data_IF_160839983676
#
_entry.id   IF_160839983676
#
_cell.length_a   1.000
_cell.length_b   1.000
_cell.length_c   1.000
_cell.angle_alpha   90.00
_cell.angle_beta   90.00
_cell.angle_gamma   90.00
#
_symmetry.space_group_name_H-M   'P 1'
#
loop_
_entity.id
_entity.type
_entity.pdbx_description
1 polymer ?
#
# COMPACT_ATOMS: atom_id res chain seq x y z
N UNK A 1 0.54 -25.19 29.52
CA UNK A 1 1.92 -26.10 29.79
C UNK A 1 1.89 -26.27 31.17
N UNK A 2 2.96 -27.09 31.88
CA UNK A 2 3.07 -27.32 33.10
C UNK A 2 4.53 -26.93 33.63
N UNK A 3 5.03 -25.85 34.75
CA UNK A 3 6.30 -25.84 34.50
C UNK A 3 7.52 -26.21 35.35
N UNK A 4 8.38 -27.18 35.14
CA UNK A 4 9.15 -28.01 36.41
C UNK A 4 9.57 -27.11 37.24
N UNK A 5 10.02 -27.86 38.58
CA UNK A 5 10.10 -27.50 39.62
C UNK A 5 11.23 -26.82 39.88
N UNK A 6 12.20 -26.89 38.96
CA UNK A 6 13.54 -26.05 39.34
C UNK A 6 13.49 -24.63 39.14
N UNK A 7 12.36 -24.42 38.02
CA UNK A 7 12.25 -23.20 37.27
C UNK A 7 11.12 -22.53 38.18
N UNK A 8 10.17 -22.96 39.34
CA UNK A 8 9.60 -22.43 40.47
C UNK A 8 10.16 -22.13 41.47
N UNK A 9 11.55 -22.77 42.07
CA UNK A 9 12.37 -23.16 42.71
C UNK A 9 13.67 -21.76 42.95
N UNK A 10 14.04 -21.91 41.35
CA UNK A 10 14.79 -20.27 40.39
C UNK A 10 14.01 -18.99 41.08
N UNK A 11 12.68 -18.77 40.77
CA UNK A 11 11.75 -17.94 40.45
C UNK A 11 11.37 -17.14 41.95
N UNK A 12 11.39 -18.54 42.86
CA UNK A 12 11.04 -18.01 44.24
C UNK A 12 12.33 -17.71 45.18
N UNK A 13 13.42 -17.97 44.54
CA UNK A 13 14.92 -17.49 44.85
C UNK A 13 15.09 -15.98 45.52
N UNK A 14 16.21 -15.77 45.90
CA UNK A 14 16.64 -13.98 46.18
C UNK A 14 16.98 -13.40 45.62
N UNK A 15 16.51 -13.88 43.79
CA UNK A 15 17.31 -12.78 43.16
C UNK A 15 15.78 -11.61 42.88
N UNK A 16 14.82 -12.20 43.81
CA UNK A 16 13.44 -11.32 43.89
C UNK A 16 14.20 -10.02 44.41
N UNK A 17 14.84 -9.76 45.11
CA UNK A 17 15.10 -9.05 46.20
C UNK A 17 16.49 -7.52 45.38
N UNK A 18 16.85 -7.99 44.39
CA UNK A 18 17.77 -7.19 43.83
C UNK A 18 17.37 -6.67 42.88
N UNK A 19 17.47 -5.70 43.01
CA UNK A 19 17.19 -3.97 41.87
C UNK A 19 18.30 -3.84 41.14
N UNK A 20 18.44 -4.03 39.36
CA UNK A 20 19.27 -4.31 38.26
C UNK A 20 18.78 -3.35 37.42
N UNK A 21 18.65 -2.07 37.16
CA UNK A 21 18.16 -0.89 36.12
C UNK A 21 19.82 -0.71 35.20
N UNK A 22 19.12 -1.38 33.97
CA UNK A 22 20.33 -1.32 32.65
C UNK A 22 19.96 -2.64 32.36
N UNK A 23 21.50 -2.99 31.68
CA UNK A 23 22.28 -4.25 30.77
C UNK A 23 22.96 -4.34 31.58
N UNK A 24 23.68 -6.05 31.54
CA UNK A 24 24.44 -6.64 31.90
C UNK A 24 25.99 -5.48 31.71
N UNK A 25 26.76 -5.33 32.99
CA UNK A 25 27.80 -4.28 33.06
C UNK A 25 27.88 -2.70 32.76
N UNK A 26 26.29 -2.53 32.11
CA UNK A 26 26.18 -0.90 32.47
C UNK A 26 24.63 -0.67 33.35
N UNK A 27 25.50 -1.38 34.34
CA UNK A 27 23.68 -0.83 35.44
C UNK A 27 24.19 0.39 35.95
N UNK A 28 22.66 0.77 36.24
CA UNK A 28 22.83 2.10 36.93
C UNK A 28 23.30 1.90 38.69
N UNK A 29 22.52 0.90 39.49
CA UNK A 29 23.33 0.72 40.65
C UNK A 29 24.28 -0.55 40.47
N UNK A 30 25.32 -0.16 41.49
CA UNK A 30 26.73 -0.71 42.15
C UNK A 30 26.17 -2.52 42.83
N UNK A 31 27.43 -3.83 42.50
CA UNK A 31 27.07 -4.87 43.11
C UNK A 31 26.09 -5.75 42.36
N UNK A 32 26.21 -5.70 41.16
CA UNK A 32 25.25 -6.35 40.25
C UNK A 32 25.80 -7.83 40.00
N UNK A 33 27.33 -8.19 40.20
CA UNK A 33 28.10 -8.84 39.54
C UNK A 33 27.29 -10.16 39.49
N UNK A 34 26.66 -11.11 40.35
CA UNK A 34 26.16 -12.22 40.24
C UNK A 34 24.66 -12.49 38.85
N UNK A 35 24.38 -11.13 39.67
CA UNK A 35 23.02 -10.60 38.51
C UNK A 35 23.01 -10.64 36.63
N UNK A 36 24.11 -10.02 36.45
CA UNK A 36 24.75 -9.96 34.80
C UNK A 36 25.60 -11.12 34.55
N UNK A 37 26.27 -11.97 35.70
CA UNK A 37 26.50 -13.35 35.06
C UNK A 37 24.63 -14.36 34.92
N UNK A 38 24.30 -14.14 35.44
CA UNK A 38 22.77 -14.52 35.31
C UNK A 38 22.13 -14.56 33.81
N UNK A 39 22.21 -12.78 33.90
CA UNK A 39 21.37 -12.72 32.45
C UNK A 39 22.44 -12.58 31.30
N UNK A 40 23.91 -12.68 30.87
CA UNK A 40 24.34 -13.43 30.45
C UNK A 40 24.39 -14.33 29.93
N UNK A 41 24.42 -15.19 31.09
CA UNK A 41 23.91 -16.68 30.68
C UNK A 41 22.75 -17.29 29.96
N UNK A 42 21.90 -16.56 30.31
CA UNK A 42 20.29 -16.32 29.73
C UNK A 42 20.36 -16.16 28.55
N UNK A 43 21.05 -14.93 28.34
CA UNK A 43 21.21 -14.71 26.82
C UNK A 43 21.90 -15.49 26.22
N UNK A 44 22.76 -15.98 26.27
CA UNK A 44 24.04 -17.26 25.57
C UNK A 44 22.83 -18.31 25.08
N UNK A 45 22.23 -19.07 26.23
CA UNK A 45 21.49 -20.24 26.45
C UNK A 45 20.71 -19.75 25.10
N UNK A 46 19.78 -18.92 24.91
CA UNK A 46 18.76 -18.42 24.48
C UNK A 46 19.35 -17.85 22.70
N UNK A 47 20.38 -17.87 22.53
CA UNK A 47 21.06 -17.60 21.19
C UNK A 47 21.47 -19.09 20.72
N UNK A 48 21.95 -20.08 21.58
CA UNK A 48 22.26 -21.21 21.70
C UNK A 48 21.01 -22.10 21.50
N UNK A 49 20.06 -21.75 21.95
CA UNK A 49 19.17 -22.86 21.67
C UNK A 49 18.39 -22.24 20.40
N UNK A 50 18.65 -21.33 19.77
CA UNK A 50 17.81 -20.85 18.24
C UNK A 50 18.79 -21.16 17.36
N UNK A 51 19.88 -21.49 17.77
CA UNK A 51 21.53 -21.56 16.84
C UNK A 51 21.91 -20.51 16.14
N UNK A 52 21.39 -19.20 16.68
CA UNK A 52 21.52 -18.22 16.39
C UNK A 52 23.39 -17.61 16.97
N UNK A 53 23.79 -18.49 17.76
CA UNK A 53 24.86 -18.40 17.83
C UNK A 53 26.16 -19.76 18.80
N UNK A 54 27.97 -19.54 17.78
CA UNK A 54 28.15 -20.73 18.05
C UNK A 54 28.88 -20.90 19.57
N UNK A 55 28.73 -22.04 20.19
CA UNK A 55 29.04 -22.20 21.56
C UNK A 55 30.33 -21.38 22.24
N UNK A 56 31.30 -21.38 21.17
CA UNK A 56 32.58 -20.49 21.46
C UNK A 56 32.46 -19.16 20.99
N UNK A 57 31.23 -18.67 20.67
CA UNK A 57 31.53 -17.79 20.43
C UNK A 57 31.08 -16.38 21.43
N UNK A 58 31.62 -15.06 21.14
CA UNK A 58 31.00 -14.25 22.73
C UNK A 58 30.19 -13.58 22.11
N UNK A 59 29.21 -13.02 22.78
CA UNK A 59 27.96 -12.96 22.78
C UNK A 59 28.02 -11.34 21.89
N UNK A 60 28.94 -10.58 21.98
CA UNK A 60 29.46 -9.07 21.52
C UNK A 60 29.94 -9.42 20.08
N UNK A 61 29.65 -10.81 19.14
CA UNK A 61 30.64 -11.21 18.06
C UNK A 61 29.30 -12.15 17.74
N UNK A 62 28.25 -11.88 17.72
CA UNK A 62 26.95 -12.67 17.24
C UNK A 62 26.28 -11.60 16.35
N UNK A 63 25.42 -12.37 15.32
CA UNK A 63 24.78 -11.43 14.22
C UNK A 63 23.25 -11.06 15.07
N UNK A 64 23.06 -12.18 15.72
CA UNK A 64 21.90 -11.52 16.63
C UNK A 64 22.23 -11.51 18.12
N UNK A 65 20.93 -10.48 18.46
CA UNK A 65 21.37 -10.02 20.18
C UNK A 65 19.92 -10.89 21.00
N UNK A 66 19.94 -10.81 22.14
CA UNK A 66 18.22 -11.11 22.29
C UNK A 66 18.38 -10.18 23.81
N UNK A 67 17.25 -9.97 23.79
CA UNK A 67 16.75 -9.03 25.37
C UNK A 67 15.35 -10.11 26.10
N UNK A 68 16.04 -10.48 27.19
CA UNK A 68 15.28 -11.21 28.08
C UNK A 68 14.78 -10.48 29.30
N UNK A 69 14.45 -9.11 29.10
CA UNK A 69 14.66 -8.56 30.28
C UNK A 69 12.62 -8.05 29.88
N UNK A 70 11.81 -8.34 29.23
CA UNK A 70 10.38 -8.08 29.20
C UNK A 70 9.53 -8.87 29.75
N UNK A 71 8.81 -8.61 30.19
CA UNK A 71 7.60 -9.05 31.14
C UNK A 71 6.89 -10.38 30.80
N UNK A 72 6.15 -9.83 29.84
CA UNK A 72 6.12 -10.50 28.84
C UNK A 72 5.46 -10.82 27.13
N UNK A 73 4.85 -11.55 26.72
CA UNK A 73 4.65 -11.80 25.32
C UNK A 73 4.29 -10.13 25.02
N UNK A 74 3.12 -9.76 25.56
CA UNK A 74 2.50 -8.03 25.10
C UNK A 74 3.28 -7.03 25.11
N UNK A 75 4.11 -6.68 26.14
CA UNK A 75 5.13 -5.62 26.64
C UNK A 75 5.96 -6.10 26.03
N UNK A 76 6.40 -7.19 25.10
CA UNK A 76 7.75 -7.21 24.36
C UNK A 76 7.21 -6.86 23.13
N UNK A 77 6.35 -7.07 22.55
CA UNK A 77 6.22 -6.75 21.61
C UNK A 77 5.78 -5.23 21.24
N UNK A 78 5.05 -4.38 21.82
CA UNK A 78 4.90 -2.85 22.54
C UNK A 78 5.97 -1.98 22.79
N UNK A 79 7.47 -2.64 23.23
CA UNK A 79 8.28 -2.93 23.46
C UNK A 79 9.10 -2.75 21.67
N UNK A 80 8.78 -3.85 21.14
CA UNK A 80 9.69 -3.41 19.39
C UNK A 80 8.72 -2.37 18.74
N UNK A 81 7.54 -2.60 18.88
CA UNK A 81 7.05 -1.25 18.58
C UNK A 81 7.41 0.28 18.46
N UNK A 82 7.57 0.35 19.96
CA UNK A 82 8.16 1.74 20.54
C UNK A 82 9.41 2.07 19.77
N UNK A 83 10.54 0.71 19.79
CA UNK A 83 11.70 0.95 19.62
C UNK A 83 12.07 1.23 17.56
N UNK A 84 11.33 0.58 17.14
CA UNK A 84 11.36 0.79 15.65
C UNK A 84 10.25 1.15 14.75
N UNK A 85 8.90 2.18 15.55
CA UNK A 85 8.26 2.82 14.95
C UNK A 85 7.88 4.18 15.54
N UNK A 86 7.76 4.85 14.85
CA UNK A 86 6.75 6.00 15.37
C UNK A 86 5.58 6.25 15.73
N UNK A 87 4.60 7.01 16.29
CA UNK A 87 3.60 7.09 16.67
C UNK A 87 2.71 7.40 15.65
N UNK A 88 1.13 6.52 15.11
CA UNK A 88 0.60 6.35 14.32
C UNK A 88 1.37 6.14 13.11
N UNK A 89 2.92 5.37 13.00
CA UNK A 89 3.07 4.72 11.80
C UNK A 89 2.24 3.02 11.53
N UNK A 90 2.46 2.86 10.27
CA UNK A 90 1.64 1.77 10.12
C UNK A 90 2.11 0.33 10.56
N UNK A 91 1.30 -0.61 10.86
CA UNK A 91 1.58 -1.66 11.27
C UNK A 91 0.44 -2.44 10.82
N UNK A 92 0.69 -3.90 10.27
CA UNK A 92 -0.05 -4.88 9.80
C UNK A 92 0.26 -6.30 10.78
N UNK A 93 -1.09 -7.00 11.43
CA UNK A 93 -1.39 -8.42 11.85
C UNK A 93 -2.28 -9.05 11.91
N UNK A 94 -2.32 -10.40 11.44
CA UNK A 94 -3.67 -11.33 11.29
C UNK A 94 -4.51 -10.54 12.19
N UNK A 95 -6.01 -10.63 11.30
CA UNK A 95 -7.14 -10.36 12.06
C UNK A 95 -7.75 -11.25 13.29
N UNK A 96 -7.96 -10.86 14.46
CA UNK A 96 -8.18 -11.61 15.36
C UNK A 96 -9.27 -12.39 15.77
N UNK A 97 -10.12 -12.30 15.15
CA UNK A 97 -11.31 -13.82 14.53
C UNK A 97 -10.67 -14.67 13.82
N UNK A 98 -9.28 -14.55 13.14
CA UNK A 98 -9.37 -15.31 11.71
C UNK A 98 -7.71 -15.40 12.58
N UNK A 99 -7.58 -15.93 13.98
CA UNK A 99 -6.44 -16.26 14.67
C UNK A 99 -5.13 -15.18 15.11
N UNK A 100 -5.46 -14.34 15.32
CA UNK A 100 -4.29 -12.98 15.36
C UNK A 100 -4.04 -12.89 17.11
N UNK A 101 -3.22 -11.98 17.48
CA UNK A 101 -3.34 -11.75 18.98
C UNK A 101 -3.45 -10.52 19.49
N UNK A 102 -4.41 -10.21 20.27
CA UNK A 102 -4.39 -9.04 20.37
C UNK A 102 -3.31 -7.89 20.44
N UNK A 103 -2.48 -8.17 20.72
CA UNK A 103 -1.20 -6.98 21.13
C UNK A 103 -0.44 -6.59 19.45
N UNK A 104 -1.08 -7.25 18.42
CA UNK A 104 -0.56 -6.86 16.60
C UNK A 104 -1.81 -6.12 16.47
N UNK A 105 -2.97 -5.90 17.12
CA UNK A 105 -3.80 -4.66 16.77
C UNK A 105 -4.91 -5.54 16.41
N UNK A 106 -6.16 -4.43 16.98
CA UNK A 106 -7.43 -4.96 17.90
C UNK A 106 -8.27 -3.46 17.84
N UNK A 107 -9.47 -3.59 16.77
CA UNK A 107 -9.49 -2.06 17.05
C UNK A 107 -11.31 -2.97 16.13
N UNK A 108 -12.20 -1.94 16.75
CA UNK A 108 -13.79 -2.33 15.62
C UNK A 108 -14.11 -1.01 15.32
N UNK A 109 -15.34 -0.93 14.25
CA UNK A 109 -15.40 0.29 13.86
C UNK A 109 -15.42 1.51 14.47
N UNK A 110 -16.02 1.24 15.68
CA UNK A 110 -15.73 2.77 16.62
C UNK A 110 -15.19 3.00 17.87
N UNK A 111 -13.63 1.51 17.94
CA UNK A 111 -13.16 1.58 19.24
C UNK A 111 -11.95 1.22 18.69
N UNK A 112 -10.88 1.64 18.88
CA UNK A 112 -9.58 1.57 19.39
C UNK A 112 -9.03 0.21 20.84
N UNK A 113 -9.00 -1.30 20.64
CA UNK A 113 -8.97 -2.11 21.76
C UNK A 113 -7.59 -2.09 22.29
N UNK A 114 -6.49 -2.46 21.55
CA UNK A 114 -5.34 -2.85 22.15
C UNK A 114 -4.50 -1.35 21.80
N UNK A 115 -3.20 -1.91 22.74
CA UNK A 115 -2.81 -0.43 22.83
C UNK A 115 -1.89 -0.39 21.33
N UNK A 116 -1.39 -1.35 20.74
CA UNK A 116 -0.96 -1.06 19.26
C UNK A 116 -1.77 -0.01 18.23
N UNK A 117 -3.00 -0.56 18.65
CA UNK A 117 -4.49 -0.08 17.59
C UNK A 117 -4.08 1.76 18.32
N UNK A 118 -3.75 1.77 19.50
CA UNK A 118 -4.15 3.13 20.20
C UNK A 118 -3.37 3.89 19.41
N UNK A 119 -1.87 3.72 20.00
CA UNK A 119 -0.56 3.96 19.54
C UNK A 119 0.16 3.91 18.29
N UNK A 120 -0.72 3.24 17.11
CA UNK A 120 -0.23 2.80 15.92
C UNK A 120 -1.19 2.65 15.32
N UNK A 121 -1.15 2.79 13.92
CA UNK A 121 -2.17 3.16 12.78
C UNK A 121 -2.43 0.99 12.32
N UNK A 122 -3.39 0.88 13.31
CA UNK A 122 -3.17 -1.03 12.50
C UNK A 122 -4.40 -1.34 11.69
N UNK A 123 -3.63 -2.24 10.23
CA UNK A 123 -4.74 -3.24 9.62
C UNK A 123 -4.74 -4.57 9.58
N UNK A 124 -5.40 -5.20 9.65
CA UNK A 124 -5.74 -6.51 9.47
C UNK A 124 -5.17 -7.37 8.31
N UNK A 125 -4.77 -8.62 8.25
CA UNK A 125 -4.25 -9.05 7.50
C UNK A 125 -5.52 -10.26 7.64
N UNK A 126 -5.64 -11.25 6.48
CA UNK A 126 -7.07 -12.05 6.52
C UNK A 126 -6.84 -13.42 6.46
N UNK A 127 -8.02 -14.36 7.06
CA UNK A 127 -7.60 -15.89 5.71
C UNK A 127 -8.54 -15.78 4.43
N UNK A 128 -8.08 -16.76 3.43
CA UNK A 128 -8.93 -16.77 2.56
C UNK A 128 -10.16 -17.26 3.04
N UNK A 129 -11.78 -17.16 2.73
CA UNK A 129 -12.61 -18.00 3.17
C UNK A 129 -12.78 -19.19 2.42
N UNK A 130 -12.61 -19.68 1.66
CA UNK A 130 -12.47 -20.91 0.69
C UNK A 130 -11.41 -21.86 1.36
N UNK A 131 -9.71 -21.81 1.59
CA UNK A 131 -8.66 -22.41 1.73
C UNK A 131 -8.69 -22.57 3.43
N UNK A 132 -9.54 -21.49 4.21
CA UNK A 132 -9.19 -21.19 5.26
C UNK A 132 -7.82 -20.45 5.54
N UNK A 133 -6.76 -20.44 4.97
CA UNK A 133 -5.30 -19.92 5.50
C UNK A 133 -5.00 -18.49 4.64
N UNK A 134 -3.89 -18.03 5.23
CA UNK A 134 -3.92 -16.80 5.15
C UNK A 134 -3.67 -16.25 3.68
N UNK A 135 -4.77 -15.32 3.72
CA UNK A 135 -4.71 -14.51 1.73
C UNK A 135 -3.28 -13.91 1.62
N UNK A 136 -2.43 -14.58 1.42
CA UNK A 136 -1.41 -13.76 0.84
C UNK A 136 -1.04 -13.33 -0.14
N UNK A 137 -1.92 -13.54 -1.51
CA UNK A 137 -2.53 -12.12 -2.33
C UNK A 137 -2.89 -10.72 -1.87
N UNK A 138 -3.90 -10.87 -0.93
CA UNK A 138 -4.58 -9.64 -0.39
C UNK A 138 -3.90 -9.29 0.72
N UNK A 139 -2.99 -10.27 1.40
CA UNK A 139 -2.15 -9.66 2.18
C UNK A 139 -1.08 -8.56 1.78
N UNK A 140 -0.47 -8.90 0.68
CA UNK A 140 0.77 -8.31 -0.08
C UNK A 140 0.37 -6.57 -0.97
N UNK A 141 -1.37 -6.87 -1.46
CA UNK A 141 -2.67 -5.80 -1.95
C UNK A 141 -2.29 -4.78 -1.02
N UNK A 142 -2.70 -5.51 0.14
CA UNK A 142 -3.12 -4.44 1.57
C UNK A 142 -2.15 -3.66 1.65
N UNK A 143 -0.86 -4.43 2.22
CA UNK A 143 0.26 -4.20 2.05
C UNK A 143 0.75 -2.37 1.55
N UNK A 144 0.62 -3.12 -0.03
CA UNK A 144 0.95 -2.32 -0.95
C UNK A 144 -0.10 -0.65 -0.90
N UNK A 145 -1.66 -1.38 -0.10
CA UNK A 145 -2.09 0.09 -0.22
C UNK A 145 -1.53 0.80 1.15
N UNK A 146 -1.54 0.27 1.95
CA UNK A 146 -1.52 0.76 3.08
C UNK A 146 -0.20 1.41 3.66
N UNK A 147 0.68 0.81 3.05
CA UNK A 147 2.11 1.17 3.84
C UNK A 147 2.57 0.88 4.48
N UNK A 148 2.48 -0.28 5.57
CA UNK A 148 3.19 -0.37 7.20
C UNK A 148 4.67 -0.34 7.16
N UNK A 149 5.03 0.35 8.37
CA UNK A 149 6.19 0.02 8.79
C UNK A 149 6.54 -1.25 9.16
N UNK A 150 5.63 -1.93 9.35
CA UNK A 150 6.08 -3.34 10.07
C UNK A 150 4.79 -4.26 9.81
N UNK A 151 5.16 -5.45 9.47
CA UNK A 151 4.47 -6.26 9.24
C UNK A 151 4.18 -7.53 10.48
N UNK A 152 3.45 -7.89 10.96
CA UNK A 152 3.61 -9.46 12.00
C UNK A 152 3.51 -10.13 11.42
N UNK A 153 4.61 -11.21 11.42
CA UNK A 153 4.27 -12.85 11.19
C UNK A 153 4.05 -13.65 12.06
N UNK A 154 3.16 -13.36 13.01
CA UNK A 154 2.76 -14.27 14.25
C UNK A 154 1.28 -14.63 14.24
N UNK A 155 0.77 -15.44 15.02
CA UNK A 155 -0.38 -15.89 15.48
C UNK A 155 -0.90 -16.46 15.96
N UNK A 156 -1.86 -16.82 17.49
CA UNK A 156 -2.04 -17.59 18.04
C UNK A 156 -3.04 -18.85 18.23
N UNK A 157 -3.93 -18.63 17.16
CA UNK A 157 -4.84 -20.09 16.97
C UNK A 157 -4.78 -20.45 15.20
N UNK A 158 -3.70 -20.13 14.50
CA UNK A 158 -3.86 -20.37 13.20
C UNK A 158 -2.90 -21.99 13.15
N UNK A 159 -3.68 -22.63 12.29
CA UNK A 159 -2.53 -23.90 12.73
C UNK A 159 -1.43 -24.37 11.64
N UNK A 160 -1.52 -23.71 10.93
CA UNK A 160 -0.46 -23.57 9.52
C UNK A 160 0.66 -22.86 9.69
N UNK A 161 1.74 -23.41 8.80
CA UNK A 161 3.11 -22.71 8.82
C UNK A 161 2.69 -21.26 8.18
N UNK A 162 3.78 -20.70 8.18
CA UNK A 162 3.61 -19.37 8.08
C UNK A 162 4.45 -18.89 6.59
N UNK A 163 4.12 -18.87 5.33
CA UNK A 163 5.10 -18.23 4.05
C UNK A 163 5.90 -16.94 4.42
N UNK A 164 6.82 -17.80 5.34
CA UNK A 164 7.86 -16.06 5.49
C UNK A 164 8.60 -15.49 4.62
N UNK A 165 8.88 -16.14 3.18
CA UNK A 165 9.07 -15.69 2.18
C UNK A 165 8.23 -14.82 1.52
N UNK A 166 6.68 -14.61 1.76
CA UNK A 166 6.05 -13.94 0.89
C UNK A 166 5.43 -13.07 2.18
N UNK A 167 5.82 -12.97 3.53
CA UNK A 167 6.05 -12.12 4.27
C UNK A 167 7.14 -11.06 4.19
N UNK A 168 8.79 -11.56 3.81
CA UNK A 168 9.74 -10.58 3.46
C UNK A 168 9.06 -9.79 1.78
N UNK A 169 8.80 -10.78 1.39
CA UNK A 169 8.45 -9.63 -0.23
C UNK A 169 7.59 -8.81 -0.12
N UNK A 170 6.12 -8.95 1.07
CA UNK A 170 5.37 -7.76 1.83
C UNK A 170 5.90 -6.64 1.84
N UNK A 171 6.94 -6.70 3.18
CA UNK A 171 7.97 -6.08 3.45
C UNK A 171 8.95 -5.49 2.63
N UNK A 172 9.18 -5.68 1.51
CA UNK A 172 10.59 -5.56 0.81
C UNK A 172 10.17 -3.38 0.36
N UNK A 173 10.98 -3.05 0.08
CA UNK A 173 11.53 -1.58 -0.37
C UNK A 173 10.77 -1.42 -1.98
N UNK A 174 10.45 -2.47 -2.43
CA UNK A 174 9.40 -2.48 -3.65
C UNK A 174 8.30 -1.50 -3.87
N UNK A 175 7.90 -1.49 -3.23
CA UNK A 175 6.65 -0.74 -3.19
C UNK A 175 7.06 1.02 -2.79
N UNK A 176 7.61 1.28 -1.93
CA UNK A 176 8.28 2.45 -1.67
C UNK A 176 9.02 3.17 -3.68
N UNK A 177 9.55 2.49 -3.96
CA UNK A 177 9.94 2.19 -5.28
C UNK A 177 8.67 2.49 -6.30
N UNK A 178 7.84 1.98 -6.49
CA UNK A 178 6.47 1.29 -6.59
C UNK A 178 5.65 2.82 -6.65
N UNK A 179 5.74 3.07 -5.57
CA UNK A 179 5.01 4.61 -5.20
C UNK A 179 5.74 5.76 -5.38
N UNK A 180 6.71 6.00 -5.29
CA UNK A 180 7.69 7.28 -6.17
C UNK A 180 7.20 7.02 -7.59
N UNK A 181 7.54 6.05 -8.05
CA UNK A 181 6.74 5.31 -9.64
C UNK A 181 5.51 5.80 -9.83
N UNK A 182 4.68 5.89 -9.19
CA UNK A 182 3.15 6.38 -9.23
C UNK A 182 3.25 7.80 -9.63
N UNK A 183 3.69 8.29 -8.27
CA UNK A 183 3.80 9.63 -8.41
C UNK A 183 4.48 10.63 -9.70
N UNK A 184 5.71 9.98 -9.86
CA UNK A 184 6.54 10.54 -10.69
C UNK A 184 5.82 10.10 -12.18
N UNK A 185 5.42 9.42 -12.48
CA UNK A 185 4.21 8.95 -13.69
C UNK A 185 3.11 9.87 -13.42
N UNK A 186 2.38 10.06 -12.63
CA UNK A 186 1.20 11.51 -12.30
C UNK A 186 1.32 12.10 -13.10
N UNK A 187 2.73 13.29 -12.19
CA UNK A 187 3.78 14.34 -12.49
C UNK A 187 4.19 14.39 -14.05
N UNK A 188 4.60 13.41 -14.50
CA UNK A 188 4.68 13.72 -15.86
C UNK A 188 3.52 13.34 -16.71
N UNK A 189 2.63 12.57 -16.62
CA UNK A 189 1.38 12.92 -17.32
C UNK A 189 0.76 14.37 -17.46
N UNK A 190 0.56 14.59 -15.64
CA UNK A 190 0.25 16.55 -15.70
C UNK A 190 1.11 16.99 -16.72
N UNK A 191 2.21 17.22 -16.65
CA UNK A 191 3.14 18.10 -17.30
C UNK A 191 2.51 17.83 -18.76
N UNK A 192 3.08 16.58 -19.24
CA UNK A 192 2.16 16.43 -20.54
C UNK A 192 0.97 16.45 -21.31
N UNK A 193 -0.19 16.65 -20.55
CA UNK A 193 -1.21 17.01 -20.70
C UNK A 193 -1.14 19.02 -20.57
N UNK A 194 -0.51 19.24 -19.61
CA UNK A 194 -0.49 20.84 -19.56
C UNK A 194 0.32 21.48 -20.53
N UNK A 195 1.17 20.49 -20.98
CA UNK A 195 1.85 21.48 -22.45
C UNK A 195 1.09 21.13 -23.33
N UNK A 196 0.37 20.34 -23.30
CA UNK A 196 -0.39 20.24 -24.84
C UNK A 196 -2.01 21.70 -24.60
N UNK A 197 -1.91 22.00 -24.04
CA UNK A 197 -3.08 23.09 -23.58
C UNK A 197 -4.36 22.46 -22.68
N UNK A 198 -3.71 21.58 -21.81
CA UNK A 198 -5.15 21.02 -21.16
C UNK A 198 -5.04 21.62 -19.44
N UNK A 199 -5.71 22.25 -19.37
CA UNK A 199 -6.09 22.83 -17.89
C UNK A 199 -6.12 21.60 -16.78
N UNK A 200 -5.87 21.32 -15.84
CA UNK A 200 -5.82 20.66 -14.22
C UNK A 200 -6.16 21.47 -14.02
N UNK A 201 -7.09 21.14 -12.47
CA UNK A 201 -7.60 21.58 -11.19
C UNK A 201 -6.28 21.43 -10.20
N UNK A 202 -6.56 22.65 -9.89
CA UNK A 202 -5.15 23.40 -9.20
C UNK A 202 -3.89 23.36 -9.58
N UNK A 203 -3.11 23.40 -10.76
CA UNK A 203 -2.80 23.55 -11.48
C UNK A 203 -1.52 22.45 -12.30
N UNK A 204 -2.22 21.57 -11.35
CA UNK A 204 -1.30 19.58 -11.18
C UNK A 204 -1.38 18.96 -10.27
N UNK A 205 -0.68 18.23 -9.71
CA UNK A 205 -0.79 17.31 -8.80
C UNK A 205 0.39 16.95 -8.16
N UNK A 206 0.25 16.64 -7.15
CA UNK A 206 1.56 15.77 -5.78
C UNK A 206 0.63 14.56 -5.39
N UNK A 207 -0.18 13.81 -6.03
CA UNK A 207 -0.80 12.49 -5.49
C UNK A 207 -0.92 11.78 -6.75
N UNK A 208 -1.65 10.10 -6.58
CA UNK A 208 -1.82 9.25 -7.59
C UNK A 208 -2.74 9.66 -9.18
N UNK A 209 -3.18 10.75 -8.75
CA UNK A 209 -4.46 11.04 -9.78
C UNK A 209 -4.28 12.79 -9.71
N UNK A 210 -5.17 13.28 -11.37
CA UNK A 210 -5.15 14.71 -11.71
C UNK A 210 -6.56 14.62 -11.99
N UNK A 211 -6.97 16.42 -11.99
CA UNK A 211 -8.44 16.10 -12.44
C UNK A 211 -8.66 17.31 -13.43
N UNK A 212 -8.93 16.72 -15.07
CA UNK A 212 -8.76 17.72 -16.02
C UNK A 212 -10.04 18.63 -15.80
N UNK A 213 -9.95 20.12 -16.42
CA UNK A 213 -11.09 20.69 -16.21
C UNK A 213 -10.84 20.97 -17.93
N UNK A 214 -12.64 20.37 -18.70
CA UNK A 214 -12.43 20.46 -19.87
C UNK A 214 -13.40 21.74 -20.67
N UNK A 215 -13.62 23.09 -19.52
CA UNK A 215 -14.36 24.29 -19.42
C UNK A 215 -13.18 25.11 -19.66
N UNK A 216 -12.16 24.76 -19.22
CA UNK A 216 -10.57 25.57 -18.72
C UNK A 216 -9.58 25.44 -19.88
N UNK A 217 -10.20 23.89 -20.32
CA UNK A 217 -8.75 23.58 -21.39
C UNK A 217 -8.95 24.01 -22.73
N UNK A 218 -7.87 24.70 -23.24
CA UNK A 218 -7.93 25.75 -24.30
C UNK A 218 -8.14 24.54 -25.53
N UNK A 219 -7.48 23.25 -25.20
CA UNK A 219 -7.25 23.20 -27.21
C UNK A 219 -8.82 21.97 -27.12
N UNK A 220 -9.65 22.35 -26.54
CA UNK A 220 -11.14 22.19 -26.97
C UNK A 220 -12.04 22.86 -26.61
N UNK A 221 -12.10 24.39 -27.04
CA UNK A 221 -13.12 25.08 -26.29
C UNK A 221 -14.63 24.88 -26.74
N UNK A 222 -15.32 23.94 -27.52
CA UNK A 222 -16.51 23.43 -27.52
C UNK A 222 -16.66 22.69 -26.48
N UNK A 223 -15.85 21.77 -26.02
CA UNK A 223 -15.86 20.95 -24.62
C UNK A 223 -15.98 21.35 -23.26
N UNK A 224 -16.92 21.28 -22.51
CA UNK A 224 -17.39 22.01 -21.09
C UNK A 224 -18.42 21.78 -20.31
N UNK A 225 -19.47 22.74 -19.53
CA UNK A 225 -20.46 22.00 -18.46
C UNK A 225 -21.25 21.06 -19.03
N UNK A 226 -21.13 19.50 -18.38
CA UNK A 226 -21.73 18.31 -19.06
C UNK A 226 -21.34 17.62 -19.79
N UNK A 227 -20.22 18.00 -20.05
CA UNK A 227 -19.32 17.18 -21.47
C UNK A 227 -19.11 15.93 -21.05
N UNK A 228 -17.74 16.32 -19.58
CA UNK A 228 -17.15 14.94 -19.25
C UNK A 228 -17.91 13.60 -19.12
N UNK A 229 -19.13 13.11 -19.10
CA UNK A 229 -19.55 11.94 -19.47
C UNK A 229 -19.44 11.86 -21.02
N UNK A 230 -19.90 12.98 -21.92
CA UNK A 230 -19.08 12.37 -23.34
C UNK A 230 -18.30 12.08 -23.80
N UNK A 231 -16.58 12.81 -22.93
CA UNK A 231 -15.54 12.14 -23.23
C UNK A 231 -15.36 10.97 -22.39
N UNK A 232 -15.92 10.74 -21.60
CA UNK A 232 -15.88 9.02 -21.02
C UNK A 232 -16.31 8.16 -21.51
N UNK A 233 -17.42 8.39 -22.55
CA UNK A 233 -18.12 7.39 -23.45
C UNK A 233 -17.06 6.86 -24.04
N UNK A 234 -16.70 8.46 -24.83
CA UNK A 234 -15.68 8.20 -26.46
C UNK A 234 -14.52 7.15 -25.80
N UNK A 235 -13.90 7.69 -24.80
CA UNK A 235 -12.39 7.39 -24.18
C UNK A 235 -12.58 5.85 -24.09
N UNK A 236 -13.66 5.15 -23.14
CA UNK A 236 -14.25 3.64 -23.40
C UNK A 236 -14.34 2.93 -24.93
N UNK A 237 -15.08 3.70 -25.59
CA UNK A 237 -15.32 3.24 -27.19
C UNK A 237 -13.43 2.98 -27.69
N UNK A 238 -12.59 3.89 -27.58
CA UNK A 238 -11.09 3.85 -27.64
C UNK A 238 -10.68 2.95 -26.63
N UNK A 239 -11.21 2.22 -25.95
CA UNK A 239 -10.53 1.51 -24.86
C UNK A 239 -9.57 2.21 -23.56
N UNK A 240 -9.77 3.02 -23.38
CA UNK A 240 -9.25 3.94 -22.16
C UNK A 240 -10.43 4.46 -21.37
N UNK A 241 -10.19 3.84 -19.90
CA UNK A 241 -11.05 4.16 -18.70
C UNK A 241 -11.11 5.52 -17.97
N UNK A 242 -11.44 6.20 -18.08
CA UNK A 242 -11.58 7.40 -16.92
C UNK A 242 -12.78 7.41 -15.98
N UNK A 243 -12.95 8.56 -15.19
CA UNK A 243 -14.25 8.68 -14.66
C UNK A 243 -14.36 10.48 -14.58
N UNK A 244 -15.62 10.54 -15.14
CA UNK A 244 -16.50 11.83 -14.96
C UNK A 244 -16.38 12.58 -13.83
N UNK A 245 -16.40 13.66 -13.50
CA UNK A 245 -16.58 14.39 -12.05
C UNK A 245 -16.65 15.35 -12.03
N UNK A 246 -17.17 16.13 -11.18
CA UNK A 246 -17.47 17.54 -10.78
C UNK A 246 -16.07 18.26 -10.31
N UNK A 247 -16.26 19.77 -11.17
CA UNK A 247 -14.85 20.16 -10.61
C UNK A 247 -15.66 21.83 -9.98
N UNK A 248 -14.94 22.46 -9.41
CA UNK A 248 -15.06 23.70 -8.29
C UNK A 248 -16.13 24.49 -9.28
N UNK A 249 -15.71 24.67 -10.44
CA UNK A 249 -16.51 25.75 -11.11
C UNK A 249 -18.09 25.84 -11.52
N UNK A 250 -18.27 24.36 -11.55
CA UNK A 250 -19.82 23.63 -11.83
C UNK A 250 -20.38 24.05 -11.01
N UNK A 251 -21.23 25.00 -11.51
CA UNK A 251 -22.88 25.08 -11.30
C UNK A 251 -23.60 23.87 -11.06
N UNK A 252 -23.55 23.07 -11.69
CA UNK A 252 -24.39 21.65 -11.79
C UNK A 252 -23.55 20.40 -11.69
N UNK A 253 -22.94 19.96 -10.63
CA UNK A 253 -22.79 18.92 -9.89
C UNK A 253 -23.49 17.48 -11.11
N UNK A 254 -24.53 17.63 -11.37
CA UNK A 254 -25.37 16.53 -11.95
C UNK A 254 -24.30 16.25 -13.34
N UNK A 255 -23.82 17.21 -14.18
CA UNK A 255 -23.61 17.45 -15.29
C UNK A 255 -22.13 18.02 -15.27
N UNK A 256 -20.98 17.50 -14.57
CA UNK A 256 -19.97 17.57 -14.89
C UNK A 256 -19.07 17.75 -15.59
N UNK A 257 -18.40 18.50 -15.77
CA UNK A 257 -17.02 19.02 -16.60
C UNK A 257 -15.34 18.39 -16.43
N UNK A 258 -15.55 17.85 -15.16
CA UNK A 258 -14.30 17.48 -14.82
C UNK A 258 -13.61 15.90 -15.27
N UNK A 259 -12.31 15.14 -15.60
CA UNK A 259 -12.18 14.18 -15.94
C UNK A 259 -11.49 13.92 -14.83
N UNK A 260 -11.34 12.96 -13.52
CA UNK A 260 -10.46 12.16 -13.19
C UNK A 260 -9.78 10.81 -13.93
N UNK A 261 -8.13 11.41 -13.56
CA UNK A 261 -7.51 10.28 -14.23
C UNK A 261 -6.22 9.83 -13.73
N UNK A 262 -5.75 8.65 -13.33
CA UNK A 262 -5.00 8.01 -11.99
C UNK A 262 -4.20 7.18 -12.46
N UNK A 263 -2.36 7.22 -11.82
CA UNK A 263 -1.61 6.52 -12.52
C UNK A 263 -1.67 4.80 -12.10
N UNK A 264 -2.03 4.38 -10.72
CA UNK A 264 -1.48 3.28 -10.05
C UNK A 264 -1.45 1.89 -10.97
N UNK A 265 -2.67 1.81 -11.67
CA UNK A 265 -2.77 0.70 -11.98
C UNK A 265 -1.91 0.74 -13.34
N UNK A 266 -1.85 1.61 -13.99
CA UNK A 266 -0.85 1.19 -15.27
C UNK A 266 0.70 1.20 -14.68
N UNK A 267 1.00 1.78 -13.55
CA UNK A 267 2.02 1.50 -13.03
C UNK A 267 2.51 0.49 -12.46
N UNK A 268 1.59 -0.42 -11.53
CA UNK A 268 1.64 -1.56 -11.54
C UNK A 268 2.00 -2.70 -12.53
N UNK A 269 1.61 -2.30 -13.83
CA UNK A 269 2.20 -3.24 -14.85
C UNK A 269 3.62 -2.97 -15.35
N UNK A 270 4.23 -2.23 -15.14
CA UNK A 270 5.01 -1.54 -15.42
C UNK A 270 5.50 -0.31 -16.10
N UNK A 271 4.72 0.27 -16.33
CA UNK A 271 4.52 1.97 -16.97
C UNK A 271 5.55 2.98 -16.62
N UNK A 272 6.19 3.30 -17.31
CA UNK A 272 7.38 4.68 -16.73
C UNK A 272 6.38 5.67 -17.27
N UNK A 273 7.76 6.94 -16.90
CA UNK A 273 7.45 8.33 -17.64
C UNK A 273 7.10 8.36 -19.01
N UNK A 274 8.09 7.86 -19.68
CA UNK A 274 8.20 7.58 -20.73
C UNK A 274 6.45 7.53 -21.52
N UNK A 275 6.25 6.08 -20.75
CA UNK A 275 4.99 6.04 -21.67
C UNK A 275 3.80 6.95 -21.09
N UNK A 276 3.38 7.24 -19.93
CA UNK A 276 2.65 8.23 -19.31
C UNK A 276 2.74 9.65 -20.38
N UNK A 277 3.83 9.76 -21.21
CA UNK A 277 4.18 10.90 -22.33
C UNK A 277 3.02 10.75 -23.59
N UNK A 278 3.25 9.47 -23.53
CA UNK A 278 2.55 8.20 -24.62
C UNK A 278 1.22 8.40 -24.72
N UNK A 279 0.78 7.95 -23.36
CA UNK A 279 -0.56 8.07 -22.58
C UNK A 279 -1.19 9.63 -22.80
N UNK A 280 -0.40 11.02 -22.67
CA UNK A 280 -0.84 12.02 -22.76
C UNK A 280 -1.87 12.20 -24.34
N UNK A 281 -0.65 11.76 -25.35
CA UNK A 281 -0.80 11.93 -26.68
C UNK A 281 -3.00 10.96 -27.37
N UNK A 282 -2.83 9.80 -26.31
CA UNK A 282 -3.86 9.16 -26.63
C UNK A 282 -5.36 10.27 -25.67
N UNK A 283 -5.51 10.06 -25.09
CA UNK A 283 -6.24 11.07 -23.86
C UNK A 283 -6.35 12.88 -24.86
N UNK A 284 -5.40 13.30 -25.26
CA UNK A 284 -5.53 14.48 -26.45
C UNK A 284 -6.27 14.26 -27.39
N UNK A 285 -5.72 13.03 -27.88
CA UNK A 285 -6.79 12.95 -29.56
C UNK A 285 -8.46 12.15 -28.94
N UNK A 286 -8.44 11.81 -27.87
CA UNK A 286 -10.06 11.38 -27.16
C UNK A 286 -10.56 12.38 -27.20
N UNK A 287 -10.48 13.58 -26.41
CA UNK A 287 -10.91 14.97 -26.36
C UNK A 287 -11.04 15.52 -27.48
N UNK A 288 -10.02 15.19 -28.94
CA UNK A 288 -10.34 16.14 -30.23
C UNK A 288 -11.68 15.68 -30.83
N UNK A 289 -11.75 14.13 -30.62
CA UNK A 289 -12.77 12.94 -31.05
C UNK A 289 -14.14 13.58 -30.11
N UNK A 290 -14.41 13.60 -29.37
CA UNK A 290 -15.49 14.23 -27.95
C UNK A 290 -15.97 15.53 -28.77
N UNK A 291 -14.72 16.63 -28.84
CA UNK A 291 -14.94 17.96 -29.68
C UNK A 291 -16.06 17.65 -30.91
N UNK A 292 -15.40 16.40 -31.78
CA UNK A 292 -15.69 16.56 -32.69
C UNK A 292 -17.34 16.83 -33.29
N UNK A 293 -17.70 15.07 -32.08
CA UNK A 293 -18.92 14.54 -31.62
C UNK A 293 -19.75 15.32 -30.84
N UNK A 294 -19.76 16.15 -30.63
CA UNK A 294 -19.93 17.76 -30.15
C UNK A 294 -20.65 18.28 -31.06
N UNK A 295 -19.52 18.89 -32.00
CA UNK A 295 -19.70 19.75 -33.14
C UNK A 295 -21.01 18.54 -33.44
N UNK A 296 -20.67 17.70 -34.23
CA UNK A 296 -22.15 17.25 -35.38
C UNK A 296 -23.19 17.05 -34.21
N UNK A 297 -23.76 16.84 -32.82
CA UNK A 297 -24.62 16.99 -32.16
C UNK A 297 -24.46 17.22 -30.66
N UNK A 298 -24.89 18.38 -30.28
CA UNK A 298 -24.81 18.31 -28.88
C UNK A 298 -25.96 17.77 -27.90
N UNK A 299 -26.56 17.12 -28.55
CA UNK A 299 -27.74 16.18 -27.98
C UNK A 299 -26.81 14.65 -27.34
N UNK A 300 -27.35 14.45 -26.32
CA UNK A 300 -26.74 13.13 -25.72
C UNK A 300 -27.27 12.15 -26.29
N UNK A 301 -28.32 12.26 -26.78
CA UNK A 301 -29.39 10.99 -26.97
C UNK A 301 -28.78 10.14 -28.33
N UNK A 302 -27.95 11.63 -29.47
CA UNK A 302 -27.41 11.45 -30.42
C UNK A 302 -26.08 10.51 -30.25
N UNK A 303 -25.41 10.88 -29.40
CA UNK A 303 -23.49 10.27 -29.02
C UNK A 303 -23.87 8.51 -29.31
N UNK A 304 -24.62 7.96 -29.21
CA UNK A 304 -24.74 6.22 -29.23
C UNK A 304 -24.27 5.93 -30.92
N UNK A 305 -25.76 6.60 -31.43
CA UNK A 305 -25.71 7.04 -32.97
C UNK A 305 -23.98 7.43 -33.94
N UNK A 306 -23.65 8.44 -33.68
CA UNK A 306 -22.84 9.10 -34.14
C UNK A 306 -21.25 8.27 -33.75
N UNK A 307 -21.43 7.37 -32.69
CA UNK A 307 -20.26 6.98 -32.63
C UNK A 307 -20.08 5.18 -33.72
N UNK A 308 -21.04 5.06 -33.73
CA UNK A 308 -21.65 3.43 -34.63
C UNK A 308 -22.09 3.82 -35.79
N UNK A 309 -22.62 4.75 -36.18
CA UNK A 309 -22.63 5.35 -37.74
C UNK A 309 -22.27 6.41 -38.54
N UNK A 310 -21.57 6.76 -38.20
CA UNK A 310 -20.72 8.64 -38.19
C UNK A 310 -19.89 7.49 -38.82
N UNK A 311 -19.24 7.20 -39.85
CA UNK A 311 -17.98 6.49 -40.25
C UNK A 311 -16.72 7.24 -40.03
N UNK A 312 -16.47 8.29 -40.45
CA UNK A 312 -15.16 9.10 -39.86
C UNK A 312 -14.91 8.97 -38.18
N UNK A 313 -16.22 9.30 -37.54
CA UNK A 313 -15.79 9.17 -36.02
C UNK A 313 -15.36 7.53 -35.70
N UNK A 314 -16.41 6.51 -36.39
CA UNK A 314 -15.94 5.42 -36.32
C UNK A 314 -14.66 4.61 -36.75
N UNK A 315 -14.19 5.51 -37.46
CA UNK A 315 -12.36 5.43 -37.99
C UNK A 315 -11.77 5.75 -37.43
N UNK A 316 -11.62 6.91 -36.89
CA UNK A 316 -11.15 7.70 -35.71
C UNK A 316 -10.63 6.55 -34.23
N UNK A 317 -12.07 6.66 -33.89
CA UNK A 317 -11.74 5.63 -32.74
C UNK A 317 -11.43 3.77 -33.03
N UNK A 318 -11.63 3.70 -33.88
CA UNK A 318 -11.35 2.17 -34.49
C UNK A 318 -9.73 2.54 -34.65
N UNK A 319 -9.53 2.74 -35.26
CA UNK A 319 -7.47 3.50 -35.09
C UNK A 319 -6.98 3.98 -33.82
N UNK A 320 -7.99 4.65 -33.13
CA UNK A 320 -7.09 5.06 -31.72
C UNK A 320 -6.99 4.30 -30.51
N UNK A 321 -8.58 3.03 -30.26
CA UNK A 321 -8.37 2.10 -30.09
C UNK A 321 -6.88 1.16 -30.75
N UNK A 322 -7.33 0.63 -31.53
CA UNK A 322 -5.72 -0.38 -32.02
C UNK A 322 -4.43 0.28 -32.01
N UNK A 323 -3.77 1.23 -31.62
CA UNK A 323 -2.77 2.19 -30.82
C UNK A 323 -2.74 1.49 -29.09
N UNK A 324 -3.82 2.17 -28.65
CA UNK A 324 -4.07 1.60 -27.16
C UNK A 324 -3.92 0.47 -26.98
N UNK A 325 -4.84 -0.66 -27.52
CA UNK A 325 -4.44 -2.27 -27.60
C UNK A 325 -3.62 -2.56 -27.48
N UNK A 326 -2.86 -2.26 -28.40
CA UNK A 326 -1.06 -2.44 -29.18
C UNK A 326 -0.29 -2.38 -28.21
N UNK A 327 -0.42 -0.92 -27.29
CA UNK A 327 0.49 -0.38 -26.02
C UNK A 327 0.15 -1.42 -24.90
N UNK A 328 -1.23 -1.48 -24.43
CA UNK A 328 -1.56 -2.22 -23.38
C UNK A 328 -1.03 -3.78 -23.27
N UNK A 329 -1.01 -4.42 -24.68
CA UNK A 329 -0.56 -5.45 -24.51
C UNK A 329 1.24 -5.84 -24.58
N UNK A 330 1.57 -4.83 -24.65
CA UNK A 330 3.40 -4.51 -24.88
C UNK A 330 3.48 -5.15 -23.46
N UNK A 331 2.66 -4.76 -22.36
CA UNK A 331 3.02 -5.10 -21.00
C UNK A 331 2.18 -6.18 -20.31
N UNK A 332 2.80 -6.91 -19.24
CA UNK A 332 2.53 -8.08 -18.61
C UNK A 332 1.32 -7.48 -17.59
N UNK A 333 0.16 -8.12 -17.02
CA UNK A 333 -0.84 -8.14 -16.63
C UNK A 333 -0.38 -9.07 -15.18
N UNK A 334 -0.24 -7.86 -14.34
CA UNK A 334 -0.04 -8.56 -12.86
C UNK A 334 -1.13 -9.66 -12.51
N UNK A 335 -0.97 -10.66 -11.85
CA UNK A 335 -1.84 -12.10 -11.45
C UNK A 335 -2.40 -12.93 -12.39
N UNK A 336 -1.81 -12.62 -13.73
CA UNK A 336 -1.62 -13.88 -14.87
C UNK A 336 -0.33 -14.57 -15.28
N UNK A 337 0.22 -13.92 -14.86
CA UNK A 337 2.33 -14.60 -14.42
C UNK A 337 2.79 -13.60 -13.79
N UNK A 338 3.65 -14.41 -12.63
CA UNK A 338 4.05 -14.72 -11.84
C UNK A 338 5.50 -13.22 -11.89
N UNK A 339 5.23 -12.35 -11.61
CA UNK A 339 6.21 -10.77 -12.22
C UNK A 339 7.59 -11.29 -10.50
#
# INVERSE_FOLDING_TARGET
NFTGRAILECVGSCLTNKYTEGLPFKRLPRGTHFIDQIESMAQSRLLELFKLKHPEQPLDACEWGVNVQPLSGSPANLAVYTALLQPHDGLMGLEYAAGGHVSHGLATASKKLSAASIFFNSLPYKLDPKSETIDYDALESDAARFLPKMIIAGVSTHPRLLDYARFRKASEPHFVEYASQVLSNCKTLAKALISRGVHLTSGGTDIHFMVVDLCASKITPVLGAGDASRVQVVADACGITFSAVPVPTDSDWSNPSGIRIGTPALTSRGFREEDFGRIALFIEEVMKISAQTKIISSSWDSLPDILHNNQEISDQIAVLRKRVYDLAMSFPMPGFEDI
#
